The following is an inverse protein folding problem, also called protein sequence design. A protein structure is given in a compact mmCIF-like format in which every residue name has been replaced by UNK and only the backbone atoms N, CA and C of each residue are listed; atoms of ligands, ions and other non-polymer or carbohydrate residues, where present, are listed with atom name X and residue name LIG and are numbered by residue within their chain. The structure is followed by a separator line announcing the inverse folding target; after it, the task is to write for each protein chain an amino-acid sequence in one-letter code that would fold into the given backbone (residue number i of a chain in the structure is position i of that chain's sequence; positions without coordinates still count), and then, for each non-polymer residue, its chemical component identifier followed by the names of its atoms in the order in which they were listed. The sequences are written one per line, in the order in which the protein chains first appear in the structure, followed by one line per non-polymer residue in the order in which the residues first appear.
data_IF_601154222279
#
_entry.id   IF_601154222279
#
_cell.length_a   1.000
_cell.length_b   1.000
_cell.length_c   1.000
_cell.angle_alpha   90.00
_cell.angle_beta   90.00
_cell.angle_gamma   90.00
#
_symmetry.space_group_name_H-M   'P 1'
#
loop_
_entity.id
_entity.type
_entity.pdbx_description
1 polymer ?
#
# COMPACT_ATOMS: atom_id res chain seq x y z
N UNK A 1 3.87 -0.12 8.47
CA UNK A 1 2.50 0.80 8.73
C UNK A 1 1.67 0.67 7.73
N UNK A 2 0.43 -0.17 8.00
CA UNK A 2 -0.68 -0.85 7.35
C UNK A 2 -1.83 -0.31 8.15
N UNK A 3 -3.16 -0.44 7.37
CA UNK A 3 -4.51 0.15 7.45
C UNK A 3 -5.54 -1.24 6.94
N UNK A 4 -6.68 -0.53 7.95
CA UNK A 4 -7.75 -2.07 7.50
C UNK A 4 -8.98 -1.32 6.98
N UNK A 5 -9.70 -1.46 6.12
CA UNK A 5 -10.95 -1.13 6.10
C UNK A 5 -12.39 -1.55 7.15
N UNK A 6 -13.56 -1.21 6.58
CA UNK A 6 -14.74 -1.76 7.33
C UNK A 6 -14.72 -3.41 6.42
N UNK A 7 -14.61 -3.85 5.68
CA UNK A 7 -14.84 -5.13 5.16
C UNK A 7 -13.29 -6.21 5.55
N UNK A 8 -12.29 -5.99 6.34
CA UNK A 8 -11.15 -6.12 7.12
C UNK A 8 -10.27 -6.71 5.54
N UNK A 9 -10.18 -5.79 4.45
CA UNK A 9 -9.20 -5.32 3.76
C UNK A 9 -7.38 -4.62 4.14
N UNK A 10 -6.86 -5.44 4.10
CA UNK A 10 -5.59 -4.69 4.62
C UNK A 10 -4.94 -4.27 3.33
N UNK A 11 -4.51 -2.81 3.49
CA UNK A 11 -3.47 -1.94 2.82
C UNK A 11 -2.39 -1.41 3.11
N UNK A 12 -1.21 -1.87 2.38
CA UNK A 12 0.09 -1.73 3.01
C UNK A 12 0.78 -1.34 2.25
N UNK A 13 2.21 -1.14 2.52
CA UNK A 13 3.48 -0.16 1.22
C UNK A 13 4.51 -1.14 1.15
N UNK A 14 4.98 -1.88 -0.09
CA UNK A 14 6.06 -2.98 -0.15
C UNK A 14 6.94 -2.32 -1.44
N UNK A 15 7.86 -3.09 -1.34
CA UNK A 15 9.08 -2.31 -2.08
C UNK A 15 8.61 -3.47 -3.57
N UNK A 16 8.15 -2.98 -4.77
CA UNK A 16 7.93 -3.36 -5.88
C UNK A 16 9.01 -3.52 -7.04
N UNK A 17 9.82 -3.72 -6.77
CA UNK A 17 11.17 -4.02 -7.53
C UNK A 17 12.23 -2.15 -7.83
N UNK A 18 12.91 -2.72 -8.96
CA UNK A 18 13.69 -1.56 -9.64
C UNK A 18 13.14 -0.86 -10.64
N UNK A 19 13.04 0.46 -10.45
CA UNK A 19 13.01 1.43 -11.63
C UNK A 19 13.97 0.97 -12.68
N UNK A 20 13.89 1.70 -13.77
CA UNK A 20 14.54 1.68 -14.88
C UNK A 20 16.50 2.19 -14.52
N UNK A 21 16.12 2.77 -13.89
CA UNK A 21 17.70 3.46 -12.79
C UNK A 21 18.02 3.06 -11.77
N UNK A 22 17.52 1.54 -11.54
CA UNK A 22 17.96 0.66 -10.20
C UNK A 22 17.95 1.55 -8.86
N UNK A 23 16.47 2.16 -8.90
CA UNK A 23 16.22 2.90 -7.58
C UNK A 23 14.99 2.27 -7.24
N UNK A 24 15.17 1.43 -6.13
CA UNK A 24 13.72 0.72 -5.06
C UNK A 24 12.51 1.65 -5.67
N UNK A 25 12.24 0.79 -6.05
CA UNK A 25 9.79 1.31 -6.35
C UNK A 25 9.62 0.78 -5.21
N UNK A 26 8.28 1.68 -4.67
CA UNK A 26 7.63 1.25 -3.51
C UNK A 26 6.28 1.38 -4.27
N UNK A 27 5.18 -0.09 -3.90
CA UNK A 27 3.97 0.32 -4.61
C UNK A 27 3.21 0.22 -2.97
N UNK A 28 1.84 0.24 -3.17
CA UNK A 28 0.65 0.55 -2.56
C UNK A 28 0.13 -1.14 -2.68
N UNK A 29 -0.04 -2.36 -1.81
CA UNK A 29 -1.00 -3.17 -2.17
C UNK A 29 -1.91 -3.31 -1.38
N UNK A 30 -3.55 -3.79 -1.54
CA UNK A 30 -4.22 -4.90 -0.94
C UNK A 30 -4.09 -6.19 -0.72
N UNK A 31 -4.67 -6.91 0.52
CA UNK A 31 -5.09 -8.18 0.63
C UNK A 31 -6.41 -8.21 1.16
N UNK A 32 -6.93 -8.80 0.73
CA UNK A 32 -8.57 -9.24 1.63
C UNK A 32 -7.90 -10.98 2.16
N UNK A 33 -8.60 -11.28 3.31
CA UNK A 33 -8.78 -12.09 3.92
C UNK A 33 -8.57 -13.28 3.21
N UNK A 34 -7.79 -14.00 3.08
CA UNK A 34 -7.44 -15.20 1.87
C UNK A 34 -7.03 -14.87 0.45
N UNK A 35 -7.27 -13.78 0.00
CA UNK A 35 -6.87 -13.77 -1.33
C UNK A 35 -5.21 -13.33 -1.37
N UNK A 36 -5.12 -14.51 -2.51
CA UNK A 36 -3.88 -14.13 -3.33
C UNK A 36 -4.14 -14.40 -5.03
N UNK A 37 -3.45 -13.58 -5.62
CA UNK A 37 -1.92 -12.76 -5.10
C UNK A 37 -2.95 -11.30 -4.42
N UNK A 38 -1.91 -10.63 -4.20
CA UNK A 38 -2.12 -9.27 -3.50
C UNK A 38 -2.39 -8.61 -4.77
N UNK A 39 -3.17 -7.28 -4.50
CA UNK A 39 -3.24 -6.40 -5.69
C UNK A 39 -2.35 -4.92 -5.59
N UNK A 40 -1.91 -4.91 -6.79
CA UNK A 40 -1.37 -3.63 -7.01
C UNK A 40 -2.11 -2.14 -7.38
N UNK A 41 -1.83 -1.24 -6.00
CA UNK A 41 -2.78 -0.63 -6.39
C UNK A 41 -2.12 0.77 -7.14
N UNK A 42 -0.60 1.11 -6.35
CA UNK A 42 -0.10 1.91 -7.30
C UNK A 42 1.54 1.96 -7.16
N UNK A 43 2.29 2.36 -8.21
CA UNK A 43 3.50 1.84 -8.34
C UNK A 43 3.89 3.49 -7.47
N UNK A 44 5.36 4.03 -6.40
CA UNK A 44 5.58 5.27 -6.18
C UNK A 44 7.45 4.97 -6.43
N UNK A 45 7.87 6.08 -7.02
CA UNK A 45 9.01 6.44 -7.27
C UNK A 45 10.23 6.37 -5.63
N UNK A 46 9.16 7.01 -4.40
CA UNK A 46 10.11 6.62 -3.18
C UNK A 46 8.99 5.98 -2.18
N UNK A 47 9.64 5.87 -1.13
CA UNK A 47 8.64 4.83 0.11
C UNK A 47 7.86 6.12 1.08
N UNK A 48 8.11 7.22 0.70
CA UNK A 48 7.69 8.42 1.50
C UNK A 48 6.27 8.56 0.22
N UNK A 49 6.17 8.67 -0.63
CA UNK A 49 5.31 9.01 -1.41
C UNK A 49 3.95 8.23 -1.66
N UNK A 50 4.39 6.71 -1.33
CA UNK A 50 3.30 5.27 -1.17
C UNK A 50 3.27 5.30 -0.07
N UNK A 51 3.51 6.05 1.16
CA UNK A 51 2.92 5.81 2.32
C UNK A 51 2.01 7.16 2.64
N UNK A 52 2.36 8.51 1.87
CA UNK A 52 1.76 9.94 1.93
C UNK A 52 0.52 9.70 1.20
N UNK A 53 0.62 8.54 0.22
CA UNK A 53 -1.13 8.44 -0.51
C UNK A 53 -1.27 7.30 0.17
N UNK A 54 -0.97 6.51 1.00
CA UNK A 54 -1.84 5.45 1.73
C UNK A 54 -2.63 5.90 2.96
N UNK A 55 -2.10 7.00 3.50
CA UNK A 55 -2.68 7.73 4.77
C UNK A 55 -3.55 8.42 4.04
N UNK A 56 -3.21 9.18 2.80
CA UNK A 56 -4.41 9.81 2.19
C UNK A 56 -5.48 9.19 2.16
N UNK A 57 -5.34 8.08 1.30
CA UNK A 57 -6.53 7.24 1.46
C UNK A 57 -6.88 6.51 2.32
N UNK A 58 -6.65 6.04 3.63
CA UNK A 58 -6.82 5.57 5.29
C UNK A 58 -8.10 7.19 5.31
N UNK A 59 -7.23 8.00 5.47
CA UNK A 59 -8.39 9.65 6.12
C UNK A 59 -9.39 9.77 5.17
N UNK A 60 -9.45 9.50 3.47
CA UNK A 60 -10.18 9.68 2.86
C UNK A 60 -11.60 8.55 3.13
N UNK A 61 -11.40 7.42 3.35
CA UNK A 61 -12.14 6.54 3.56
C UNK A 61 -12.35 6.21 5.30
N UNK A 62 -11.53 6.66 6.07
CA UNK A 62 -11.54 6.80 7.26
C UNK A 62 -10.96 5.20 7.70
N UNK A 63 -10.22 4.53 7.02
CA UNK A 63 -9.43 2.92 7.22
C UNK A 63 -8.93 3.22 8.74
N UNK A 64 -9.12 1.99 9.56
CA UNK A 64 -8.54 1.85 11.14
C UNK A 64 -6.62 1.76 10.51
N UNK A 65 -5.64 2.41 11.06
CA UNK A 65 -4.23 1.73 11.49
C UNK A 65 -4.55 0.54 11.78
N UNK A 66 -3.50 -0.15 11.64
CA UNK A 66 -3.16 -1.42 12.35
C UNK A 66 -1.38 -1.41 12.46
N UNK A 67 -0.84 -2.47 13.55
CA UNK A 67 0.30 -2.40 13.52
C UNK A 67 1.22 -4.10 12.57
#
# INVERSE_FOLDING_TARGET
MMYEDEVGTVYYVAPDGKSAKGRLRYSVYYADQGQTPEVLIGAYPTKKDALDRLEAWARLYDWQRIE
#
